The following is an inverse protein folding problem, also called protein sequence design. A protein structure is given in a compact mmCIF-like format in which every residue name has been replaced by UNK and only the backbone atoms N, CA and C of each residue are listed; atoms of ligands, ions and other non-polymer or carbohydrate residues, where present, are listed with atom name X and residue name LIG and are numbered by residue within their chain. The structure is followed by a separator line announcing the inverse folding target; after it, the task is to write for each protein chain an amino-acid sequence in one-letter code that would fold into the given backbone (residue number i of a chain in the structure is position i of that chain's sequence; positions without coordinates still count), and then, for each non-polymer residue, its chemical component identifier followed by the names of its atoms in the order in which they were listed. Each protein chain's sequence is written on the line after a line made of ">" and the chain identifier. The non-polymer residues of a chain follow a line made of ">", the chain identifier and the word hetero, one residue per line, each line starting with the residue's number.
data_IF_115881420335
#
_entry.id   IF_115881420335
#
_cell.length_a   1.000
_cell.length_b   1.000
_cell.length_c   1.000
_cell.angle_alpha   90.00
_cell.angle_beta   90.00
_cell.angle_gamma   90.00
#
_symmetry.space_group_name_H-M   'P 1'
#
loop_
_entity.id
_entity.type
_entity.pdbx_description
1 polymer ?
#
# COMPACT_ATOMS: atom_id res chain seq x y z
N UNK A 1 -23.65 -15.74 -7.44
CA UNK A 1 -23.64 -14.27 -7.72
C UNK A 1 -24.01 -13.70 -6.71
N UNK A 2 -25.51 -13.53 -6.60
CA UNK A 2 -26.20 -13.00 -5.10
C UNK A 2 -25.65 -12.84 -4.00
N UNK A 3 -25.21 -14.36 -3.47
CA UNK A 3 -24.11 -14.52 -2.33
C UNK A 3 -22.83 -13.62 -2.25
N UNK A 4 -21.91 -13.73 -3.03
CA UNK A 4 -20.68 -12.93 -2.97
C UNK A 4 -21.06 -11.30 -3.02
N UNK A 5 -22.23 -10.88 -3.35
CA UNK A 5 -22.77 -9.64 -3.81
C UNK A 5 -22.84 -9.04 -2.16
N UNK A 6 -24.09 -9.91 -1.68
CA UNK A 6 -23.80 -9.94 0.05
C UNK A 6 -22.18 -10.19 0.85
N UNK A 7 -21.36 -11.12 0.57
CA UNK A 7 -20.37 -10.81 1.10
C UNK A 7 -19.22 -10.03 0.94
N UNK A 8 -19.86 -9.06 0.02
CA UNK A 8 -19.08 -8.06 0.01
C UNK A 8 -19.72 -6.98 0.49
N UNK A 9 -20.95 -6.67 0.64
CA UNK A 9 -21.63 -5.50 1.46
C UNK A 9 -21.42 -6.08 2.96
N UNK A 10 -21.06 -7.16 3.47
CA UNK A 10 -21.04 -7.64 4.62
C UNK A 10 -18.96 -7.30 5.17
N UNK A 11 -18.38 -7.56 4.01
CA UNK A 11 -16.63 -6.61 4.63
C UNK A 11 -17.14 -5.48 4.42
N UNK A 12 -17.81 -4.42 4.25
CA UNK A 12 -17.96 -3.18 4.21
C UNK A 12 -18.62 -2.80 5.78
N UNK A 13 -19.25 -3.64 6.15
CA UNK A 13 -19.14 -3.31 7.62
C UNK A 13 -18.41 -2.76 8.80
N UNK A 14 -18.51 -2.22 9.59
CA UNK A 14 -17.63 -1.13 10.22
C UNK A 14 -17.38 -2.38 11.49
N UNK A 15 -17.32 -3.28 11.45
CA UNK A 15 -16.87 -4.57 12.69
C UNK A 15 -15.95 -5.04 11.90
N UNK A 16 -14.86 -5.57 13.11
CA UNK A 16 -13.49 -5.80 12.95
C UNK A 16 -13.71 -7.53 12.51
N UNK A 17 -14.54 -8.23 13.43
CA UNK A 17 -14.20 -9.34 13.69
C UNK A 17 -15.36 -10.14 12.47
N UNK A 18 -16.38 -9.54 11.95
CA UNK A 18 -16.50 -9.53 10.66
C UNK A 18 -16.41 -9.42 9.78
N UNK A 19 -15.12 -8.46 9.58
CA UNK A 19 -13.73 -8.28 8.55
C UNK A 19 -13.34 -9.43 8.45
N UNK A 20 -12.82 -9.89 9.55
CA UNK A 20 -11.86 -11.16 9.88
C UNK A 20 -12.27 -12.13 8.74
N UNK A 21 -13.50 -12.55 9.08
CA UNK A 21 -14.40 -14.01 8.75
C UNK A 21 -14.23 -13.88 7.08
N UNK A 22 -14.46 -12.58 6.69
CA UNK A 22 -14.80 -12.33 5.41
C UNK A 22 -13.50 -12.43 4.52
N UNK A 23 -12.39 -11.48 5.30
CA UNK A 23 -11.12 -11.02 5.43
C UNK A 23 -10.57 -13.06 4.94
N UNK A 24 -10.77 -13.82 5.63
CA UNK A 24 -10.15 -15.22 5.59
C UNK A 24 -10.79 -15.59 4.11
N UNK A 25 -12.06 -15.74 3.63
CA UNK A 25 -12.81 -16.37 2.64
C UNK A 25 -11.94 -15.37 1.29
N UNK A 26 -12.09 -13.97 1.34
CA UNK A 26 -11.55 -13.41 -0.24
C UNK A 26 -9.54 -13.63 -0.25
N UNK A 27 -9.09 -14.35 0.80
CA UNK A 27 -7.57 -15.16 0.81
C UNK A 27 -8.43 -16.20 0.17
N UNK A 28 -8.67 -17.39 0.55
CA UNK A 28 -8.63 -18.49 0.21
C UNK A 28 -8.97 -18.18 -1.16
N UNK A 29 -10.05 -17.65 -1.92
CA UNK A 29 -10.48 -17.67 -3.17
C UNK A 29 -9.30 -16.76 -3.88
N UNK A 30 -9.25 -15.88 -3.73
CA UNK A 30 -7.75 -15.05 -4.71
C UNK A 30 -6.79 -16.23 -4.57
N UNK A 31 -6.43 -16.25 -3.42
CA UNK A 31 -5.35 -18.05 -3.68
C UNK A 31 -5.29 -18.73 -4.41
N UNK A 32 -6.43 -19.22 -4.53
CA UNK A 32 -7.38 -20.29 -5.75
C UNK A 32 -6.83 -19.85 -6.93
N UNK A 33 -7.24 -18.39 -7.66
CA UNK A 33 -7.56 -17.99 -8.80
C UNK A 33 -5.99 -17.61 -8.95
N UNK A 34 -5.47 -17.22 -8.40
CA UNK A 34 -3.57 -16.79 -8.24
C UNK A 34 -2.91 -18.59 -8.63
N UNK A 35 -3.19 -19.68 -8.14
CA UNK A 35 -2.72 -20.90 -8.17
C UNK A 35 -3.27 -21.69 -9.68
N UNK A 36 -4.09 -20.94 -10.11
CA UNK A 36 -4.50 -21.46 -11.92
C UNK A 36 -3.90 -20.66 -12.62
N UNK A 37 -3.20 -19.82 -12.22
CA UNK A 37 -2.15 -19.53 -13.33
C UNK A 37 -1.08 -20.03 -14.07
N UNK A 38 -0.32 -20.87 -13.46
CA UNK A 38 0.49 -21.87 -13.56
C UNK A 38 0.11 -22.91 -14.68
N UNK A 39 -0.75 -23.16 -14.76
CA UNK A 39 -1.52 -24.33 -15.22
C UNK A 39 -2.08 -24.54 -16.88
N UNK A 40 -2.17 -22.98 -16.85
CA UNK A 40 -2.79 -22.59 -18.36
C UNK A 40 -1.25 -22.46 -19.71
N UNK A 41 -0.43 -22.30 -18.76
CA UNK A 41 0.63 -22.10 -19.63
C UNK A 41 1.40 -23.04 -20.00
N UNK A 42 1.26 -24.49 -19.25
CA UNK A 42 2.20 -25.58 -19.11
C UNK A 42 1.24 -26.40 -19.90
N UNK A 43 -0.06 -26.57 -20.40
CA UNK A 43 -0.38 -27.36 -21.19
C UNK A 43 0.09 -27.22 -22.87
N UNK A 44 0.39 -28.69 -22.83
CA UNK A 44 1.29 -28.43 -24.43
C UNK A 44 0.01 -28.63 -25.78
N UNK A 45 -0.36 -27.61 -26.58
CA UNK A 45 -0.33 -27.53 -27.50
C UNK A 45 -1.60 -28.61 -28.19
N UNK A 46 -0.97 -29.43 -27.97
CA UNK A 46 -2.00 -30.95 -28.70
C UNK A 46 -2.89 -31.50 -27.70
N UNK A 47 -3.11 -31.31 -26.36
CA UNK A 47 -4.11 -31.24 -25.51
C UNK A 47 -5.03 -30.43 -25.55
N UNK A 48 -5.38 -29.29 -26.40
CA UNK A 48 -6.13 -28.15 -26.88
C UNK A 48 -7.29 -29.38 -27.73
N UNK A 49 -7.33 -30.17 -27.69
CA UNK A 49 -8.58 -30.84 -28.40
C UNK A 49 -10.30 -30.09 -27.94
N UNK A 50 -10.90 -29.44 -28.78
CA UNK A 50 -12.16 -29.00 -28.74
C UNK A 50 -12.53 -27.46 -28.06
N UNK A 51 -13.08 -26.96 -28.68
CA UNK A 51 -13.84 -25.67 -28.68
C UNK A 51 -13.30 -24.53 -26.81
N UNK A 52 -12.33 -24.59 -26.95
CA UNK A 52 -12.02 -23.67 -25.57
C UNK A 52 -12.14 -22.09 -25.78
N UNK A 53 -13.07 -21.69 -26.56
CA UNK A 53 -12.61 -20.32 -26.97
C UNK A 53 -13.98 -19.34 -26.22
N UNK A 54 -14.92 -19.80 -25.80
CA UNK A 54 -15.94 -19.17 -25.06
C UNK A 54 -16.27 -19.46 -23.83
N UNK A 55 -15.33 -19.79 -22.98
CA UNK A 55 -15.65 -20.38 -21.14
C UNK A 55 -14.98 -19.47 -20.48
N UNK A 56 -15.91 -17.96 -20.29
CA UNK A 56 -15.18 -17.10 -19.62
C UNK A 56 -14.23 -17.78 -18.26
N UNK A 57 -12.77 -17.16 -18.00
CA UNK A 57 -12.07 -17.91 -16.91
C UNK A 57 -12.29 -17.57 -15.92
N UNK A 58 -12.72 -18.71 -14.61
CA UNK A 58 -13.26 -18.24 -13.25
C UNK A 58 -12.75 -16.88 -12.89
N UNK A 59 -11.97 -16.41 -13.29
CA UNK A 59 -11.42 -14.99 -12.87
C UNK A 59 -12.06 -14.13 -13.81
N UNK A 60 -12.68 -14.06 -14.90
CA UNK A 60 -13.97 -13.19 -15.57
C UNK A 60 -15.16 -13.30 -15.16
N UNK A 61 -15.54 -14.50 -14.55
CA UNK A 61 -16.69 -14.28 -13.62
C UNK A 61 -16.13 -13.96 -12.23
N UNK A 62 -15.31 -13.68 -11.73
CA UNK A 62 -15.45 -12.73 -10.33
C UNK A 62 -14.55 -11.42 -10.67
N UNK A 63 -14.02 -11.19 -11.86
CA UNK A 63 -13.79 -9.70 -11.91
C UNK A 63 -13.99 -8.64 -11.29
N UNK A 64 -15.71 -8.33 -11.74
CA UNK A 64 -16.39 -7.27 -10.81
C UNK A 64 -16.10 -7.48 -9.23
N UNK A 65 -16.33 -8.60 -8.93
CA UNK A 65 -16.59 -8.94 -7.40
C UNK A 65 -15.15 -8.46 -6.68
N UNK A 66 -14.14 -8.90 -7.41
CA UNK A 66 -12.30 -8.89 -7.18
C UNK A 66 -12.42 -7.47 -7.24
N UNK A 67 -12.96 -6.89 -8.15
CA UNK A 67 -12.82 -5.05 -8.29
C UNK A 67 -13.24 -4.42 -6.89
N UNK A 68 -14.78 -5.09 -6.43
CA UNK A 68 -14.98 -4.61 -5.35
C UNK A 68 -14.16 -4.53 -4.05
N UNK A 69 -14.02 -5.97 -4.30
CA UNK A 69 -13.19 -6.24 -2.92
C UNK A 69 -11.65 -5.25 -2.93
N UNK A 70 -10.90 -5.36 -3.66
CA UNK A 70 -9.73 -4.40 -4.43
C UNK A 70 -10.12 -3.32 -3.36
N UNK A 71 -10.98 -2.30 -3.64
CA UNK A 71 -11.68 -0.60 -3.03
C UNK A 71 -11.70 -1.07 -1.48
N UNK A 72 -12.42 -2.31 -1.17
CA UNK A 72 -12.57 -2.42 0.46
C UNK A 72 -11.41 -2.74 1.04
N UNK A 73 -10.31 -3.33 0.72
CA UNK A 73 -9.39 -3.89 0.73
C UNK A 73 -7.79 -2.88 0.77
N UNK A 74 -8.48 -2.13 0.10
CA UNK A 74 -7.51 -0.62 -0.12
C UNK A 74 -8.08 0.68 1.03
N UNK A 75 -9.42 0.43 0.85
CA UNK A 75 -9.81 1.28 2.02
C UNK A 75 -9.92 1.24 3.05
N UNK A 76 -9.70 -0.25 3.57
CA UNK A 76 -9.91 -0.71 5.09
C UNK A 76 -8.59 -1.07 5.33
N UNK A 77 -7.29 -0.80 4.90
CA UNK A 77 -5.84 -1.24 4.90
C UNK A 77 -5.59 -1.53 6.43
N UNK A 78 -5.18 -2.17 7.31
CA UNK A 78 -4.68 -2.15 8.75
C UNK A 78 -3.29 -1.35 8.86
N UNK A 79 -3.07 -0.88 9.79
CA UNK A 79 -2.04 -0.18 9.82
C UNK A 79 -0.65 -0.95 10.16
N UNK A 80 0.77 -0.90 9.36
CA UNK A 80 1.86 -1.56 9.20
C UNK A 80 2.64 -1.78 10.38
N UNK A 81 3.01 -2.73 11.29
CA UNK A 81 4.15 -2.34 12.20
C UNK A 81 4.88 -1.50 12.08
N UNK A 82 5.73 -1.04 10.38
CA UNK A 82 6.63 0.05 10.71
C UNK A 82 5.74 1.35 10.66
N UNK A 83 4.28 1.50 10.79
CA UNK A 83 4.07 2.94 10.48
C UNK A 83 4.02 3.30 12.60
N UNK A 84 4.84 4.45 12.91
CA UNK A 84 4.85 4.47 14.37
C UNK A 84 3.96 6.34 14.38
N UNK A 85 4.06 6.77 13.45
CA UNK A 85 3.41 8.07 13.69
C UNK A 85 1.48 7.93 13.52
N UNK A 86 0.77 8.14 14.57
CA UNK A 86 -0.42 7.98 15.00
C UNK A 86 -1.26 9.07 15.21
N UNK A 87 -2.40 9.46 14.73
CA UNK A 87 -3.57 10.14 15.53
C UNK A 87 -4.08 9.41 16.60
N UNK A 88 -4.28 9.99 17.93
CA UNK A 88 -4.54 9.88 19.33
C UNK A 88 -5.82 10.00 19.05
N UNK A 89 -6.96 9.43 20.35
CA UNK A 89 -7.91 10.11 20.69
C UNK A 89 -8.37 11.15 20.80
N UNK A 90 -7.26 11.96 21.12
CA UNK A 90 -7.44 13.36 20.83
C UNK A 90 -7.41 14.40 19.90
N UNK A 91 -7.08 13.88 18.59
CA UNK A 91 -6.78 14.37 17.49
C UNK A 91 -5.30 14.64 16.90
N UNK A 92 -4.34 14.70 17.68
CA UNK A 92 -2.97 14.48 18.55
C UNK A 92 -2.30 13.71 17.57
N UNK A 93 -1.30 13.97 16.50
CA UNK A 93 0.02 13.36 16.28
C UNK A 93 1.02 12.89 17.30
N UNK A 94 0.96 11.53 17.55
CA UNK A 94 1.93 10.92 18.39
C UNK A 94 2.86 9.98 17.97
N UNK A 95 3.83 9.37 18.40
CA UNK A 95 4.72 8.23 18.16
C UNK A 95 4.11 6.91 19.10
N UNK A 96 3.38 6.16 18.13
CA UNK A 96 3.27 5.03 19.06
C UNK A 96 3.83 3.70 18.11
N UNK A 97 4.23 2.47 19.07
CA UNK A 97 4.50 1.01 18.81
C UNK A 97 3.39 0.17 18.35
N UNK A 98 3.30 -0.78 17.11
CA UNK A 98 2.44 -1.58 17.48
C UNK A 98 2.70 -2.61 18.34
N UNK A 99 2.13 -3.49 19.72
CA UNK A 99 2.36 -4.66 19.97
C UNK A 99 1.38 -4.82 20.10
N UNK A 100 -0.18 -4.82 19.50
CA UNK A 100 -1.24 -5.83 19.05
C UNK A 100 -0.63 -7.15 18.17
N UNK A 101 -0.38 -8.15 18.44
CA UNK A 101 -0.09 -9.49 17.52
C UNK A 101 -1.54 -9.39 17.08
N UNK A 102 -2.93 -9.78 17.21
CA UNK A 102 -4.01 -9.45 15.85
C UNK A 102 -4.25 -8.57 15.16
N UNK A 103 -3.82 -7.11 15.70
CA UNK A 103 -3.55 -5.99 14.37
C UNK A 103 -2.52 -6.38 13.66
N UNK A 104 -1.55 -7.03 14.19
CA UNK A 104 -0.45 -7.29 12.56
C UNK A 104 -0.77 -8.87 11.89
N UNK A 105 -1.14 -9.49 12.87
CA UNK A 105 -1.73 -10.86 11.74
C UNK A 105 -3.00 -10.11 10.62
N UNK A 106 -4.09 -9.10 11.38
CA UNK A 106 -4.62 -9.04 10.58
C UNK A 106 -3.97 -7.79 8.65
N UNK A 107 -2.79 -7.04 9.25
CA UNK A 107 -2.06 -6.39 8.12
C UNK A 107 -2.01 -7.58 7.19
N UNK A 108 -1.00 -8.58 8.13
CA UNK A 108 -0.65 -9.53 6.97
C UNK A 108 -1.45 -10.28 6.07
N UNK A 109 -2.33 -10.69 6.60
CA UNK A 109 -3.53 -11.09 5.93
C UNK A 109 -4.27 -10.02 5.07
N UNK A 110 -4.58 -9.53 5.07
CA UNK A 110 -4.92 -8.23 4.32
C UNK A 110 -4.11 -7.90 3.13
N UNK A 111 -2.65 -7.33 3.40
CA UNK A 111 -1.44 -7.37 2.34
C UNK A 111 -1.51 -8.62 1.73
N UNK A 112 -1.40 -10.07 1.71
CA UNK A 112 -1.28 -11.37 1.13
C UNK A 112 -3.01 -11.36 0.28
N UNK A 113 -3.80 -11.09 0.92
CA UNK A 113 -4.95 -11.29 0.01
C UNK A 113 -5.04 -9.93 -1.27
N UNK A 114 -4.63 -8.82 -0.64
CA UNK A 114 -3.84 -7.67 -1.72
C UNK A 114 -2.65 -7.54 -2.66
N UNK A 115 -1.83 -8.59 -2.38
CA UNK A 115 -0.80 -8.99 -3.88
C UNK A 115 -1.53 -10.07 -4.23
N UNK A 116 -2.35 -10.95 -3.81
CA UNK A 116 -2.92 -12.28 -4.80
C UNK A 116 -3.93 -10.70 -6.21
N UNK A 117 -4.59 -10.01 -4.98
CA UNK A 117 -5.65 -9.63 -6.01
C UNK A 117 -5.17 -8.62 -7.20
N UNK A 118 -3.89 -8.12 -7.09
CA UNK A 118 -3.06 -7.21 -7.65
C UNK A 118 -2.37 -8.39 -9.06
N UNK A 119 -1.93 -9.40 -8.40
CA UNK A 119 -1.26 -10.52 -9.36
C UNK A 119 -2.47 -11.03 -10.42
N UNK A 120 -4.00 -10.79 -10.14
CA UNK A 120 -4.60 -11.50 -10.96
C UNK A 120 -5.59 -10.28 -11.53
N UNK A 121 -5.16 -8.94 -11.46
CA UNK A 121 -5.43 -7.54 -12.32
C UNK A 121 -4.85 -6.57 -11.54
N UNK A 122 -3.43 -6.05 -12.11
CA UNK A 122 -2.41 -5.52 -11.53
C UNK A 122 -3.49 -3.49 -11.98
N UNK A 123 -3.55 -3.78 -13.29
CA UNK A 123 -4.38 -2.36 -13.94
C UNK A 123 -5.37 -2.14 -13.08
N UNK A 124 -6.75 -3.18 -12.97
CA UNK A 124 -7.62 -2.15 -12.31
C UNK A 124 -7.21 -2.16 -10.25
N UNK A 125 -5.80 -2.54 -9.90
CA UNK A 125 -5.40 -2.12 -8.44
C UNK A 125 -4.77 -1.25 -8.52
N UNK A 126 -3.69 -0.78 -10.15
CA UNK A 126 -3.07 0.82 -10.42
C UNK A 126 -4.41 1.59 -10.36
N UNK A 127 -5.39 1.40 -11.42
CA UNK A 127 -6.40 2.30 -11.46
C UNK A 127 -7.44 2.84 -10.22
N UNK A 128 -7.29 1.72 -9.25
CA UNK A 128 -8.42 2.19 -7.83
C UNK A 128 -7.26 3.17 -7.21
N UNK A 129 -5.60 2.82 -6.85
CA UNK A 129 -5.44 3.45 -6.04
C UNK A 129 -4.85 5.05 -6.37
N UNK A 130 -4.89 4.62 -8.13
CA UNK A 130 -4.67 6.59 -8.12
C UNK A 130 -5.86 6.87 -8.49
N UNK A 131 -7.19 6.74 -8.36
CA UNK A 131 -8.30 7.11 -8.35
C UNK A 131 -8.79 7.68 -7.00
N UNK A 132 -8.67 6.81 -5.81
CA UNK A 132 -7.83 7.73 -4.65
C UNK A 132 -7.36 8.47 -4.25
N UNK A 133 -6.36 8.26 -5.04
CA UNK A 133 -5.18 9.39 -4.70
C UNK A 133 -5.24 10.90 -5.15
N UNK A 134 -5.64 10.66 -6.57
CA UNK A 134 -6.77 11.97 -7.19
C UNK A 134 -7.97 12.67 -5.78
N UNK A 135 -8.52 11.91 -5.66
CA UNK A 135 -9.33 12.03 -4.60
C UNK A 135 -9.13 12.97 -2.97
N UNK A 136 -7.74 12.34 -2.34
CA UNK A 136 -6.82 12.76 -1.80
C UNK A 136 -6.70 14.64 -2.08
N UNK A 137 -5.97 14.40 -2.95
CA UNK A 137 -5.46 15.52 -3.98
C UNK A 137 -6.43 16.96 -4.59
N UNK A 138 -7.91 16.36 -5.02
CA UNK A 138 -8.79 17.15 -5.26
C UNK A 138 -9.24 17.57 -3.86
N UNK A 139 -9.42 17.56 -2.86
CA UNK A 139 -9.98 17.83 -1.51
C UNK A 139 -11.56 16.39 -1.37
N UNK A 140 -12.23 15.86 -2.16
CA UNK A 140 -13.34 15.33 -2.27
C UNK A 140 -13.13 14.22 -1.07
N UNK A 141 -12.27 13.66 -0.87
CA UNK A 141 -12.59 12.40 0.28
C UNK A 141 -11.03 12.90 1.23
N UNK A 142 -10.08 14.02 0.97
CA UNK A 142 -9.12 14.45 2.05
C UNK A 142 -9.55 14.32 3.26
N UNK A 143 -8.81 12.98 4.23
CA UNK A 143 -8.82 12.62 5.45
C UNK A 143 -6.80 11.76 5.86
N UNK A 144 -6.94 12.53 7.22
CA UNK A 144 -5.83 11.88 7.65
C UNK A 144 -6.04 10.01 7.40
N UNK A 145 -7.16 9.13 8.22
CA UNK A 145 -7.59 8.32 7.98
C UNK A 145 -7.44 7.49 6.36
N UNK A 146 -8.01 8.09 5.66
CA UNK A 146 -7.97 7.99 3.45
C UNK A 146 -6.80 7.82 3.20
N UNK A 147 -6.00 8.93 3.60
CA UNK A 147 -4.34 9.02 3.41
C UNK A 147 -3.60 8.07 3.58
N UNK A 148 -3.73 7.91 5.05
CA UNK A 148 -3.23 6.52 5.75
C UNK A 148 -3.34 5.49 5.28
N UNK A 149 -4.62 4.93 5.08
CA UNK A 149 -5.45 3.33 4.78
C UNK A 149 -4.71 3.13 3.36
N UNK A 150 -4.65 4.44 2.02
CA UNK A 150 -4.50 4.52 0.86
C UNK A 150 -2.91 4.18 0.58
N UNK A 151 -2.32 5.06 1.52
CA UNK A 151 -0.57 4.39 1.47
C UNK A 151 -0.16 3.49 1.83
N UNK A 152 -0.42 2.81 3.11
CA UNK A 152 -0.68 1.58 3.12
C UNK A 152 -1.03 0.39 2.51
N UNK A 153 -1.93 0.34 1.96
CA UNK A 153 -2.39 -0.36 0.95
C UNK A 153 -1.22 -0.06 -0.27
N UNK A 154 -0.98 0.47 -0.76
CA UNK A 154 0.31 1.12 -1.66
C UNK A 154 1.20 0.16 -1.36
N UNK A 155 1.62 1.08 -0.15
CA UNK A 155 3.24 0.00 0.53
C UNK A 155 3.31 -1.60 0.74
N UNK A 156 1.96 -2.04 0.91
CA UNK A 156 1.76 -3.61 1.19
C UNK A 156 1.69 -4.56 -0.25
N UNK A 157 1.33 -3.39 -1.72
CA UNK A 157 1.84 -4.09 -3.09
C UNK A 157 2.94 -4.44 -3.02
N UNK A 158 3.99 -4.19 -2.73
CA UNK A 158 5.52 -4.03 -2.97
C UNK A 158 6.33 -5.66 -3.69
N UNK A 159 6.46 -5.61 -4.75
CA UNK A 159 6.84 -6.50 -5.46
C UNK A 159 5.93 -7.56 -6.49
N UNK A 160 4.59 -7.20 -6.03
CA UNK A 160 3.39 -7.55 -7.17
C UNK A 160 3.00 -7.25 -8.15
N UNK A 161 4.36 -6.15 -8.94
CA UNK A 161 4.25 -5.95 -10.38
C UNK A 161 5.50 -5.96 -10.87
N UNK A 162 5.73 -5.69 -11.65
CA UNK A 162 6.47 -6.03 -13.43
C UNK A 162 7.74 -4.36 -13.00
N UNK A 163 8.82 -4.70 -12.99
CA UNK A 163 9.75 -3.74 -12.20
C UNK A 163 9.33 -2.01 -13.31
N UNK A 164 9.28 -2.26 -14.11
CA UNK A 164 8.93 -0.69 -14.86
C UNK A 164 7.55 -0.50 -15.02
N UNK A 165 6.26 -1.42 -14.73
CA UNK A 165 4.92 -0.79 -14.42
C UNK A 165 5.19 -0.58 -12.69
N UNK A 166 5.86 -1.25 -12.00
CA UNK A 166 5.78 -0.28 -10.12
C UNK A 166 7.03 1.02 -10.50
N UNK A 167 8.01 0.72 -11.31
CA UNK A 167 8.52 2.09 -11.48
C UNK A 167 7.31 3.38 -12.05
N UNK A 168 6.95 3.15 -13.06
CA UNK A 168 5.87 4.18 -13.33
C UNK A 168 4.88 4.56 -12.14
N UNK A 169 4.14 3.37 -11.61
CA UNK A 169 3.04 3.63 -10.52
C UNK A 169 3.47 4.39 -9.41
N UNK A 170 5.00 4.40 -8.92
CA UNK A 170 5.33 4.61 -7.92
C UNK A 170 5.80 6.25 -8.01
N UNK A 171 6.54 6.56 -9.54
CA UNK A 171 6.80 8.49 -9.68
C UNK A 171 5.83 8.97 -9.34
N UNK A 172 4.27 8.53 -10.31
CA UNK A 172 3.62 9.04 -10.02
C UNK A 172 2.60 9.35 -8.82
N UNK A 173 2.75 8.12 -7.91
CA UNK A 173 2.15 8.58 -6.19
C UNK A 173 3.10 9.40 -5.59
N UNK A 174 4.37 9.33 -5.89
CA UNK A 174 5.39 10.31 -4.80
C UNK A 174 5.15 11.41 -4.98
N UNK A 175 5.17 11.58 -6.45
CA UNK A 175 4.55 12.63 -7.00
C UNK A 175 3.69 13.67 -6.92
N UNK A 176 2.39 12.81 -6.63
CA UNK A 176 1.62 13.27 -5.85
C UNK A 176 1.45 13.84 -4.45
N UNK A 177 1.87 12.90 -3.48
CA UNK A 177 2.07 13.10 -2.26
C UNK A 177 2.76 13.84 -2.04
N UNK A 178 4.11 14.60 -2.68
CA UNK A 178 4.76 15.26 -2.73
C UNK A 178 3.87 16.75 -2.90
N UNK A 179 3.11 16.77 -4.28
CA UNK A 179 2.67 17.57 -4.45
C UNK A 179 0.84 18.47 -3.14
N UNK A 180 0.90 17.09 -2.74
CA UNK A 180 0.02 17.63 -1.73
C UNK A 180 0.35 18.06 -0.44
N UNK A 181 1.50 17.37 0.07
CA UNK A 181 2.26 17.90 1.35
C UNK A 181 2.46 19.91 1.15
N UNK A 182 3.07 19.77 -0.66
CA UNK A 182 2.77 21.69 -0.71
C UNK A 182 1.85 22.02 -0.42
N UNK A 183 0.57 21.64 -0.89
CA UNK A 183 -0.55 22.01 -0.86
C UNK A 183 -1.44 22.08 0.93
N UNK A 184 -1.10 21.26 1.23
CA UNK A 184 -1.53 21.09 2.75
C UNK A 184 -0.77 22.16 3.80
N UNK A 185 -1.65 22.63 4.64
CA UNK A 185 -0.94 23.29 5.34
C UNK A 185 -0.78 23.36 7.04
N UNK A 186 -0.09 23.65 7.67
CA UNK A 186 -0.22 22.75 9.38
C UNK A 186 0.71 21.79 9.15
N UNK A 187 1.35 21.81 10.89
CA UNK A 187 2.44 20.73 11.38
C UNK A 187 1.71 19.48 10.84
N UNK A 188 0.73 19.03 11.33
CA UNK A 188 -0.10 17.69 11.64
C UNK A 188 -0.42 16.83 10.27
N UNK A 189 -0.88 17.78 8.87
CA UNK A 189 -1.42 17.39 7.85
C UNK A 189 0.37 17.30 7.20
N UNK A 190 1.12 18.15 7.17
CA UNK A 190 2.80 17.63 6.65
C UNK A 190 3.35 16.35 7.65
N UNK A 191 3.07 16.25 8.88
CA UNK A 191 3.73 14.56 9.21
C UNK A 191 2.90 14.23 9.11
N UNK A 192 1.84 13.86 8.73
CA UNK A 192 0.97 12.62 8.17
C UNK A 192 1.30 12.22 6.75
N UNK A 193 1.28 13.30 5.68
CA UNK A 193 1.83 13.35 4.44
C UNK A 193 3.21 12.91 4.44
N UNK A 194 4.46 13.05 5.21
CA UNK A 194 5.42 13.06 4.99
C UNK A 194 5.54 11.12 5.64
N UNK A 195 5.21 10.77 6.91
CA UNK A 195 5.02 9.49 7.32
C UNK A 195 4.68 8.75 6.10
N UNK A 196 3.81 8.96 5.42
CA UNK A 196 2.98 8.28 4.60
C UNK A 196 3.74 7.99 3.23
N UNK A 197 3.91 8.78 3.03
CA UNK A 197 6.23 9.07 1.78
C UNK A 197 7.02 8.24 2.00
N UNK A 198 7.29 8.52 3.21
CA UNK A 198 8.56 7.49 3.75
C UNK A 198 8.01 6.00 4.22
N UNK A 199 6.61 6.11 4.58
CA UNK A 199 6.61 4.57 4.51
C UNK A 199 6.35 3.66 2.79
N UNK A 200 5.79 4.51 2.21
CA UNK A 200 5.75 3.79 0.83
C UNK A 200 6.82 3.47 0.06
N UNK A 201 7.67 4.73 -0.11
CA UNK A 201 9.20 4.88 -0.72
C UNK A 201 9.78 3.62 0.05
N UNK A 202 10.21 3.39 1.52
CA UNK A 202 10.50 2.63 2.38
C UNK A 202 10.18 0.89 2.06
N UNK A 203 8.81 0.81 1.48
CA UNK A 203 8.91 -0.59 0.91
C UNK A 203 8.88 -0.86 -0.42
N UNK A 204 9.69 -0.01 -1.13
CA UNK A 204 10.30 -0.07 -2.67
C UNK A 204 11.46 -0.54 -2.79
N UNK A 205 12.17 -1.21 -1.89
CA UNK A 205 13.65 -1.02 -2.26
C UNK A 205 14.70 -1.39 -3.60
N UNK A 206 13.39 -2.04 -4.53
CA UNK A 206 14.14 -2.27 -5.60
C UNK A 206 13.98 -0.84 -6.60
N UNK A 207 12.63 -0.34 -6.46
CA UNK A 207 13.00 1.15 -6.77
C UNK A 207 14.38 2.04 -6.38
N UNK A 208 14.45 2.24 -4.95
CA UNK A 208 15.56 2.93 -4.61
C UNK A 208 16.35 2.90 -4.88
N UNK A 209 17.23 1.09 -5.61
CA UNK A 209 18.77 1.41 -5.64
C UNK A 209 19.04 1.38 -6.96
N UNK A 210 18.04 1.33 -7.64
CA UNK A 210 17.84 2.12 -9.79
C UNK A 210 18.13 3.32 -9.10
N UNK A 211 17.38 4.38 -8.60
CA UNK A 211 17.07 5.62 -8.49
C UNK A 211 17.50 6.39 -7.05
N UNK A 212 18.64 6.39 -6.21
CA UNK A 212 19.47 6.71 -5.29
C UNK A 212 19.26 8.65 -5.24
N UNK A 213 19.29 9.08 -6.78
CA UNK A 213 19.49 10.85 -6.96
C UNK A 213 17.79 11.33 -6.28
N UNK A 214 16.80 10.55 -6.54
CA UNK A 214 15.33 10.35 -6.31
C UNK A 214 15.31 10.24 -5.57
N UNK A 215 15.84 9.28 -4.39
CA UNK A 215 15.59 9.28 -2.80
C UNK A 215 16.58 10.14 -2.07
N UNK A 216 16.91 10.94 -2.42
CA UNK A 216 18.08 12.08 -1.71
C UNK A 216 16.88 13.12 -2.06
N UNK A 217 16.15 13.43 -3.29
CA UNK A 217 15.49 14.20 -3.77
C UNK A 217 14.51 14.23 -2.61
N UNK A 218 13.86 13.22 -2.51
CA UNK A 218 12.28 13.38 -1.91
C UNK A 218 13.18 13.27 -0.42
N UNK A 219 13.94 13.06 0.29
CA UNK A 219 14.05 12.86 1.43
C UNK A 219 14.38 14.27 1.81
N UNK A 220 15.37 15.27 1.33
CA UNK A 220 15.72 16.53 1.61
C UNK A 220 14.51 17.35 0.97
N UNK A 221 13.24 16.78 0.61
CA UNK A 221 12.11 18.05 0.05
C UNK A 221 11.45 17.78 1.72
N UNK A 222 11.17 16.49 2.18
CA UNK A 222 10.84 16.07 3.13
C UNK A 222 11.00 16.88 4.82
N UNK A 223 12.39 16.78 4.70
CA UNK A 223 13.56 17.65 5.77
C UNK A 223 12.90 19.06 5.57
N UNK A 224 13.08 19.70 4.63
CA UNK A 224 12.90 21.07 3.71
C UNK A 224 11.05 21.68 4.60
N UNK A 225 10.17 20.59 4.14
CA UNK A 225 8.52 20.36 4.93
C UNK A 225 8.63 20.79 5.79
N UNK A 226 9.96 20.06 6.77
CA UNK A 226 9.93 20.23 8.07
C UNK A 226 10.93 20.27 9.24
N UNK A 227 11.77 21.21 8.65
CA UNK A 227 12.49 22.22 9.24
C UNK A 227 11.54 23.65 10.44
N UNK A 228 10.63 24.07 9.76
CA UNK A 228 9.51 24.86 10.48
C UNK A 228 8.94 24.40 11.60
N UNK A 229 9.13 22.83 12.59
CA UNK A 229 8.53 22.78 13.75
C UNK A 229 9.23 20.94 14.03
N UNK A 230 9.32 21.88 15.46
CA UNK A 230 9.73 20.99 16.75
C UNK A 230 10.06 19.33 16.60
N UNK A 231 11.45 18.74 16.80
CA UNK A 231 11.62 17.79 17.64
C UNK A 231 11.04 15.96 17.70
N UNK A 232 10.22 16.04 17.39
CA UNK A 232 9.19 15.01 17.70
C UNK A 232 9.08 14.32 16.51
N UNK A 233 8.55 15.21 15.35
CA UNK A 233 8.32 14.41 13.91
C UNK A 233 9.90 14.24 13.35
N UNK A 234 10.93 14.91 13.48
CA UNK A 234 12.44 14.69 13.03
C UNK A 234 12.87 13.55 13.46
N UNK A 235 12.35 13.06 14.87
CA UNK A 235 12.97 11.84 16.07
C UNK A 235 11.94 10.79 15.31
N UNK A 236 10.76 10.71 14.98
CA UNK A 236 10.14 9.83 14.41
C UNK A 236 10.60 9.55 12.56
N UNK A 237 10.82 10.36 12.11
CA UNK A 237 11.40 10.88 10.63
C UNK A 237 12.36 9.61 10.59
N UNK A 238 13.15 9.91 11.41
CA UNK A 238 14.82 9.01 11.54
C UNK A 238 14.44 7.79 11.94
N UNK A 239 13.96 7.25 12.99
CA UNK A 239 13.37 6.35 13.39
C UNK A 239 13.01 4.99 12.11
N UNK A 240 12.12 6.03 11.47
CA UNK A 240 11.48 5.19 10.09
C UNK A 240 12.86 4.71 8.87
N UNK A 241 13.24 6.03 8.82
CA UNK A 241 14.44 6.12 7.94
C UNK A 241 15.54 4.34 8.94
N UNK A 242 15.36 4.78 10.06
CA UNK A 242 16.27 3.81 10.28
C UNK A 242 15.69 2.17 10.65
N UNK A 243 14.35 1.59 10.47
CA UNK A 243 13.93 0.83 10.25
C UNK A 243 14.29 0.16 9.04
N UNK A 244 14.03 1.01 7.91
CA UNK A 244 14.15 1.12 6.35
C UNK A 244 15.94 0.53 5.90
N UNK A 245 16.75 0.92 7.39
CA UNK A 245 18.20 0.42 7.33
C UNK A 245 18.60 -0.96 7.42
N UNK A 246 17.10 -1.77 7.34
CA UNK A 246 17.35 -3.86 7.38
C UNK A 246 17.25 -3.86 6.14
N UNK A 247 17.43 -2.91 5.11
CA UNK A 247 17.83 -3.50 3.74
C UNK A 247 19.15 -3.60 3.31
N UNK A 248 19.45 -4.44 4.07
CA UNK A 248 20.92 -5.91 3.81
C UNK A 248 21.74 -5.20 3.16
N UNK A 249 22.44 -4.28 3.23
CA UNK A 249 23.62 -3.71 3.21
C UNK A 249 24.18 -2.44 4.40
N UNK A 250 25.35 -2.55 4.98
CA UNK A 250 25.86 -1.84 5.87
C UNK A 250 26.34 -0.77 5.25
N UNK A 251 26.81 -0.41 3.92
CA UNK A 251 27.32 0.66 3.68
C UNK A 251 26.33 1.69 3.25
N UNK A 252 25.40 2.08 3.37
CA UNK A 252 23.92 2.85 2.67
C UNK A 252 24.40 3.50 3.45
N UNK A 253 23.42 2.97 4.95
CA UNK A 253 22.77 3.16 5.92
C UNK A 253 23.64 4.66 6.66
N UNK A 254 25.04 4.39 6.31
CA UNK A 254 26.36 5.18 6.62
C UNK A 254 25.96 6.46 5.83
N UNK A 255 26.18 7.33 4.40
CA UNK A 255 25.89 7.69 4.00
C UNK A 255 24.38 8.72 3.82
N UNK A 256 23.85 7.93 4.66
CA UNK A 256 22.35 8.33 5.16
C UNK A 256 22.69 9.21 6.17
N UNK A 257 22.82 8.73 7.38
CA UNK A 257 23.81 8.96 8.32
C UNK A 257 24.46 10.58 8.13
N UNK A 258 25.49 10.23 7.48
CA UNK A 258 26.50 11.38 6.90
C UNK A 258 25.39 12.65 6.49
N UNK A 259 24.58 12.66 5.49
CA UNK A 259 23.44 13.40 5.38
C UNK A 259 22.83 14.14 6.17
N UNK A 260 22.26 13.66 7.16
CA UNK A 260 21.50 14.05 8.46
C UNK A 260 22.80 14.56 9.49
N UNK A 261 24.20 14.81 8.93
CA UNK A 261 24.62 15.05 10.08
C UNK A 261 25.71 16.11 9.67
N UNK A 262 25.69 16.49 8.44
CA UNK A 262 26.75 17.74 7.70
C UNK A 262 25.06 18.41 6.75
#
# INVERSE_FOLDING_TARGET
>A
MFSLQYLVLTSEVEEVEIFKICLEYWNILSAELYREVPYQQIAPSYLRTGNSNNVPTRRQFYSVILSKVRRIMISRMARPEEVLVVENERGEVVREFMKDTDAINLYKNMRETLVYLTHLDYVDTESIMTEKLANQVNNTEWSWKNLNTLCWAIGSISGAMVEDDEKRFLVTVIKELLGLCEQKRGKDNKAIIASNIMYVVGQYPRFLRAHWKFLKTVVNKLFEFMHGNSSIIFNVFLSTLFSLSFLKKPMKVYKIWLVIHL
#
